data_IF_179477734141
#
_entry.id   IF_179477734141
#
_cell.length_a   1.000
_cell.length_b   1.000
_cell.length_c   1.000
_cell.angle_alpha   90.00
_cell.angle_beta   90.00
_cell.angle_gamma   90.00
#
_symmetry.space_group_name_H-M   'P 1'
#
loop_
_entity.id
_entity.type
_entity.pdbx_description
1 polymer ?
#
# COMPACT_ATOMS: atom_id res chain seq x y z
N UNK A 1 11.88 21.98 1.83
CA UNK A 1 11.16 20.55 1.48
C UNK A 1 11.96 20.18 0.65
N UNK A 2 12.44 18.73 1.13
CA UNK A 2 13.57 17.74 -0.31
C UNK A 2 13.32 16.70 -0.13
N UNK A 3 12.20 15.73 -0.83
CA UNK A 3 12.58 14.94 -1.65
C UNK A 3 12.07 14.66 -2.96
N UNK A 4 12.92 14.94 -3.90
CA UNK A 4 12.77 14.50 -4.96
C UNK A 4 13.67 13.01 -5.70
N UNK A 5 13.19 12.29 -4.95
CA UNK A 5 14.13 11.02 -4.84
C UNK A 5 16.06 11.47 -4.55
N UNK A 6 16.28 11.61 -3.13
CA UNK A 6 16.27 11.40 -1.90
C UNK A 6 17.07 12.55 -1.21
N UNK A 7 17.02 13.74 -1.36
CA UNK A 7 17.77 14.51 -0.57
C UNK A 7 16.89 14.78 0.59
N UNK A 8 16.39 14.29 1.11
CA UNK A 8 15.66 14.20 2.46
C UNK A 8 16.01 14.91 3.70
N UNK A 9 15.51 16.24 4.06
CA UNK A 9 13.68 16.20 4.69
C UNK A 9 12.73 16.96 4.16
N UNK A 10 11.86 16.59 4.40
CA UNK A 10 10.06 16.97 3.94
C UNK A 10 9.78 16.44 5.16
N UNK A 11 8.66 17.34 5.76
CA UNK A 11 7.67 17.31 6.59
C UNK A 11 6.69 17.23 5.96
N UNK A 12 6.26 15.96 5.80
CA UNK A 12 5.21 15.24 4.86
C UNK A 12 3.77 15.10 6.01
N UNK A 13 3.01 15.89 5.49
CA UNK A 13 1.54 16.00 6.68
C UNK A 13 1.23 14.88 6.90
N UNK A 14 1.02 13.49 6.05
CA UNK A 14 0.64 12.16 6.23
C UNK A 14 1.62 11.56 7.02
N UNK A 15 2.51 11.51 7.26
CA UNK A 15 3.91 11.31 8.13
C UNK A 15 3.62 12.04 9.71
N UNK A 16 2.93 13.07 9.44
CA UNK A 16 2.93 14.11 10.95
C UNK A 16 2.07 13.53 11.62
N UNK A 17 0.45 13.36 11.07
CA UNK A 17 -0.58 12.98 10.99
C UNK A 17 -0.48 11.56 11.24
N UNK A 18 0.43 10.38 10.86
CA UNK A 18 0.40 9.60 11.72
C UNK A 18 1.16 9.45 13.24
N UNK A 19 2.12 10.25 12.78
CA UNK A 19 3.10 10.04 14.51
C UNK A 19 2.16 10.50 15.74
N UNK A 20 0.49 11.73 15.28
CA UNK A 20 0.03 12.08 16.23
C UNK A 20 -0.69 11.04 16.70
N UNK A 21 -0.95 9.91 15.84
CA UNK A 21 -1.51 8.41 16.47
C UNK A 21 -0.62 7.32 17.49
N UNK A 22 0.90 7.74 17.77
CA UNK A 22 1.90 6.80 17.93
C UNK A 22 1.33 6.25 19.31
N UNK A 23 1.04 6.90 20.21
CA UNK A 23 0.13 6.49 21.49
C UNK A 23 -0.56 5.73 21.72
N UNK A 24 -1.92 5.84 20.55
CA UNK A 24 -2.96 4.74 20.38
C UNK A 24 -2.33 3.87 20.16
N UNK A 25 -1.81 3.69 18.93
CA UNK A 25 -1.28 2.43 18.56
C UNK A 25 -0.13 1.68 19.45
N UNK A 26 0.30 2.35 20.24
CA UNK A 26 1.14 1.97 21.11
C UNK A 26 0.78 0.49 22.11
N UNK A 27 -0.63 1.35 22.59
CA UNK A 27 -1.46 0.47 23.43
C UNK A 27 -1.90 -0.48 22.41
N UNK A 28 -2.74 -0.36 21.47
CA UNK A 28 -3.15 -1.39 20.56
C UNK A 28 -2.35 -2.67 20.66
N UNK A 29 -0.80 -2.30 20.21
CA UNK A 29 0.27 -3.05 19.73
C UNK A 29 0.98 -3.92 21.28
N UNK A 30 0.71 -3.36 22.71
CA UNK A 30 0.54 -3.80 24.18
C UNK A 30 -0.37 -4.75 23.99
N UNK A 31 -2.09 -4.01 23.81
CA UNK A 31 -2.49 -5.57 23.70
C UNK A 31 -2.08 -7.04 23.08
N UNK A 32 -2.23 -6.37 21.65
CA UNK A 32 -1.69 -7.63 20.98
C UNK A 32 -0.91 -8.41 21.30
N UNK A 33 0.16 -8.00 21.82
CA UNK A 33 1.57 -8.85 22.71
C UNK A 33 1.05 -9.56 23.89
N UNK A 34 0.39 -8.85 24.30
CA UNK A 34 -0.28 -10.10 25.87
C UNK A 34 -1.15 -10.80 25.16
N UNK A 35 -1.61 -10.43 24.13
CA UNK A 35 -2.90 -11.40 23.71
C UNK A 35 -1.89 -12.65 23.33
N UNK A 36 -1.07 -12.18 22.66
CA UNK A 36 -0.07 -13.33 21.67
C UNK A 36 0.59 -14.32 22.60
N UNK A 37 1.46 -13.53 23.84
CA UNK A 37 1.69 -14.21 25.08
C UNK A 37 0.47 -15.17 25.41
N UNK A 38 -0.38 -14.80 25.69
CA UNK A 38 -1.14 -15.68 26.77
C UNK A 38 -1.73 -16.48 25.63
N UNK A 39 -1.94 -16.55 24.61
CA UNK A 39 -2.12 -17.69 22.93
C UNK A 39 -0.96 -18.47 22.84
N UNK A 40 0.29 -18.19 23.62
CA UNK A 40 1.17 -18.88 23.29
C UNK A 40 1.79 -19.24 21.89
N UNK A 41 1.58 -17.62 20.94
CA UNK A 41 2.11 -17.40 19.76
C UNK A 41 3.27 -16.27 19.69
N UNK A 42 3.63 -15.81 20.98
CA UNK A 42 4.67 -15.40 21.36
C UNK A 42 5.73 -14.89 20.41
N UNK A 43 6.27 -16.30 20.10
CA UNK A 43 7.66 -16.31 19.28
C UNK A 43 7.30 -16.04 17.83
N UNK A 44 5.87 -16.57 17.09
CA UNK A 44 5.56 -16.38 16.31
C UNK A 44 5.32 -14.98 15.72
N UNK A 45 4.80 -14.41 16.88
CA UNK A 45 4.54 -12.58 16.55
C UNK A 45 5.76 -12.13 16.59
N UNK A 46 6.81 -12.08 17.53
CA UNK A 46 7.86 -11.38 17.20
C UNK A 46 8.89 -11.98 15.86
N UNK A 47 8.92 -13.12 15.27
CA UNK A 47 9.00 -13.39 13.97
C UNK A 47 8.59 -12.86 12.95
N UNK A 48 7.09 -12.40 13.07
CA UNK A 48 5.95 -11.82 11.98
C UNK A 48 6.50 -10.16 12.17
N UNK A 49 7.05 -10.23 13.51
CA UNK A 49 6.88 -8.20 13.19
C UNK A 49 8.51 -8.06 12.60
N UNK A 50 9.34 -9.17 12.58
CA UNK A 50 10.83 -8.65 12.30
C UNK A 50 10.77 -8.85 10.88
N UNK A 51 10.01 -9.68 10.03
CA UNK A 51 9.44 -9.70 8.60
C UNK A 51 8.86 -8.74 8.26
N UNK A 52 8.08 -7.87 8.77
CA UNK A 52 7.44 -6.46 8.42
C UNK A 52 8.64 -6.09 8.82
N UNK A 53 9.54 -5.31 9.57
CA UNK A 53 10.35 -4.48 9.19
C UNK A 53 11.92 -4.61 7.97
N UNK A 54 11.38 -5.63 7.10
CA UNK A 54 12.09 -5.70 6.04
C UNK A 54 10.87 -5.91 4.99
N UNK A 55 10.20 -5.28 5.55
CA UNK A 55 8.75 -5.15 4.12
C UNK A 55 9.12 -3.84 3.04
N UNK A 56 8.61 -4.10 1.99
CA UNK A 56 7.83 -3.56 0.73
C UNK A 56 6.95 -2.61 0.38
N UNK A 57 7.05 -1.30 -0.27
CA UNK A 57 5.57 -0.86 -0.18
C UNK A 57 5.87 -1.74 -1.89
N UNK A 58 4.31 -2.05 -2.69
CA UNK A 58 4.47 -2.53 -3.64
C UNK A 58 2.95 -1.89 -4.15
N UNK A 59 3.22 -1.49 -5.03
CA UNK A 59 1.98 -0.92 -6.27
C UNK A 59 1.78 -2.09 -7.68
N UNK A 60 0.95 -2.61 -7.40
CA UNK A 60 -0.06 -3.48 -8.50
C UNK A 60 0.24 -2.36 -10.04
N UNK A 61 -0.06 -2.72 -11.24
CA UNK A 61 -0.08 -1.75 -12.30
C UNK A 61 -0.28 -2.69 -13.22
N UNK A 62 -1.15 -1.96 -14.84
CA UNK A 62 -1.16 -2.48 -15.64
C UNK A 62 0.37 -2.80 -16.65
N UNK A 63 0.45 -3.62 -17.89
CA UNK A 63 2.00 -3.80 -17.98
C UNK A 63 2.40 -2.46 -18.80
N UNK A 64 1.44 -1.79 -19.39
CA UNK A 64 1.45 -0.57 -20.46
C UNK A 64 2.07 0.28 -18.84
N UNK A 65 1.54 0.65 -18.45
CA UNK A 65 1.98 1.62 -16.94
C UNK A 65 3.28 1.26 -16.62
N UNK A 66 3.99 0.46 -16.62
CA UNK A 66 5.37 -0.09 -15.82
C UNK A 66 6.16 -0.36 -17.30
N UNK A 67 5.61 -0.47 -18.68
CA UNK A 67 6.33 0.03 -19.57
C UNK A 67 6.97 1.31 -19.28
N UNK A 68 5.66 2.14 -19.93
CA UNK A 68 5.84 3.74 -20.10
C UNK A 68 6.60 4.12 -18.81
N UNK A 69 6.75 3.75 -17.25
CA UNK A 69 7.55 4.12 -16.60
C UNK A 69 8.94 4.38 -16.58
N UNK A 70 9.57 2.65 -16.88
CA UNK A 70 11.01 2.04 -18.05
C UNK A 70 11.16 2.53 -19.33
N UNK A 71 10.61 3.12 -19.88
CA UNK A 71 10.84 3.41 -21.19
C UNK A 71 11.35 5.06 -21.00
N UNK A 72 10.28 6.37 -20.27
CA UNK A 72 11.06 7.39 -20.00
C UNK A 72 11.58 7.53 -19.01
N UNK A 73 12.75 8.06 -19.05
CA UNK A 73 13.48 8.69 -18.03
C UNK A 73 13.22 9.87 -17.17
N UNK A 74 12.26 10.55 -17.59
CA UNK A 74 11.66 11.61 -17.22
C UNK A 74 10.25 11.21 -16.26
N UNK A 75 9.87 9.95 -16.23
CA UNK A 75 8.13 9.83 -16.05
C UNK A 75 7.92 9.37 -14.99
N UNK A 76 6.71 9.83 -14.70
CA UNK A 76 6.27 9.93 -13.01
C UNK A 76 4.85 8.81 -13.25
N UNK A 77 4.89 8.29 -12.22
CA UNK A 77 3.69 7.61 -11.44
C UNK A 77 2.80 8.17 -10.85
N UNK A 78 1.60 8.36 -12.24
CA UNK A 78 0.10 9.07 -11.88
C UNK A 78 -0.55 9.06 -10.47
N UNK A 79 -0.76 9.66 -9.72
CA UNK A 79 -1.27 9.27 -8.31
C UNK A 79 -2.97 9.09 -9.08
N UNK A 80 -3.09 8.59 -7.88
CA UNK A 80 -5.15 8.36 -8.39
C UNK A 80 -5.50 9.53 -8.57
N UNK A 81 -6.00 10.83 -8.25
CA UNK A 81 -6.07 11.82 -9.07
C UNK A 81 -6.18 12.59 -10.41
N UNK A 82 -4.98 12.19 -10.11
CA UNK A 82 -4.27 12.35 -12.02
C UNK A 82 -4.78 11.73 -13.10
N UNK A 83 -5.00 10.13 -12.30
CA UNK A 83 -5.56 9.09 -13.56
C UNK A 83 -7.26 9.64 -13.59
N UNK A 84 -7.62 10.11 -12.27
CA UNK A 84 -9.41 10.38 -12.20
C UNK A 84 -9.73 11.72 -13.22
N UNK A 85 -8.88 12.65 -13.04
CA UNK A 85 -9.63 14.01 -13.68
C UNK A 85 -9.16 13.67 -15.02
N UNK A 86 -8.78 12.68 -15.88
CA UNK A 86 -8.04 12.59 -16.99
C UNK A 86 -8.90 11.59 -17.61
N UNK A 87 -9.53 10.95 -16.94
CA UNK A 87 -10.92 9.77 -17.09
C UNK A 87 -11.89 10.67 -17.59
N UNK A 88 -13.04 9.83 -18.59
CA UNK A 88 -14.40 10.54 -19.18
C UNK A 88 -15.24 10.22 -17.19
N UNK A 89 -16.03 10.95 -17.14
CA UNK A 89 -16.89 10.87 -16.21
C UNK A 89 -17.41 8.96 -16.26
N UNK A 90 -17.15 8.60 -15.38
CA UNK A 90 -17.82 7.13 -15.41
C UNK A 90 -19.21 7.74 -14.56
N UNK A 91 -20.30 6.80 -15.82
CA UNK A 91 -21.53 7.08 -14.87
C UNK A 91 -21.56 6.36 -13.73
N UNK A 92 -22.51 7.27 -12.61
CA UNK A 92 -22.72 6.47 -11.55
C UNK A 92 -23.33 5.44 -11.38
N UNK A 93 -22.75 4.06 -10.24
CA UNK A 93 -23.57 2.71 -11.17
C UNK A 93 -24.41 2.91 -10.34
N UNK A 94 -25.30 2.12 -11.12
CA UNK A 94 -26.66 2.05 -10.85
C UNK A 94 -27.12 1.52 -9.47
N UNK A 95 -26.77 0.52 -8.90
CA UNK A 95 -26.42 -0.11 -7.66
C UNK A 95 -24.93 -0.76 -7.05
N UNK A 96 -24.42 -0.02 -6.01
CA UNK A 96 -23.50 -0.06 -5.19
C UNK A 96 -22.83 1.01 -4.89
N UNK A 97 -21.65 0.94 -3.61
CA UNK A 97 -21.43 2.21 -3.58
C UNK A 97 -19.95 2.88 -4.47
N UNK A 98 -20.34 4.33 -4.72
CA UNK A 98 -19.68 5.28 -5.70
C UNK A 98 -18.10 5.42 -4.76
N UNK A 99 -17.12 4.17 -5.11
CA UNK A 99 -15.88 4.48 -4.74
C UNK A 99 -15.38 5.69 -4.78
N UNK A 100 -15.39 5.94 -6.13
CA UNK A 100 -14.59 7.45 -6.42
C UNK A 100 -15.02 8.55 -5.62
N UNK A 101 -16.03 8.61 -5.19
CA UNK A 101 -16.66 9.77 -4.26
C UNK A 101 -16.91 9.25 -3.00
N UNK A 102 -16.40 7.65 -2.23
CA UNK A 102 -16.20 7.81 -1.32
C UNK A 102 -14.66 7.78 -0.69
N UNK A 103 -13.55 7.79 -2.14
CA UNK A 103 -12.34 8.07 -1.91
C UNK A 103 -11.70 9.74 -1.81
N UNK A 104 -12.94 10.54 -2.64
CA UNK A 104 -12.52 11.70 -2.67
C UNK A 104 -13.05 11.99 -0.91
N UNK A 105 -14.01 11.96 -0.14
CA UNK A 105 -14.00 12.41 0.62
C UNK A 105 -13.17 11.91 2.30
N UNK A 106 -13.18 10.42 2.06
CA UNK A 106 -11.94 9.90 2.98
C UNK A 106 -10.70 10.34 3.01
N UNK A 107 -10.26 10.43 1.42
CA UNK A 107 -8.65 10.84 1.50
C UNK A 107 -8.78 12.46 1.81
N UNK A 108 -9.67 13.67 1.75
CA UNK A 108 -10.37 14.83 2.17
C UNK A 108 -9.88 14.75 3.57
N UNK A 109 -10.73 13.87 4.19
CA UNK A 109 -10.47 13.70 5.90
C UNK A 109 -9.09 13.48 6.28
N UNK A 110 -8.70 12.47 5.59
CA UNK A 110 -7.25 11.52 6.41
C UNK A 110 -5.85 12.83 6.03
N UNK A 111 -5.88 13.13 4.62
CA UNK A 111 -4.84 13.95 4.03
C UNK A 111 -4.48 15.35 4.04
N UNK A 112 -6.43 15.55 3.89
CA UNK A 112 -6.71 17.42 3.56
C UNK A 112 -6.20 17.54 1.59
N UNK A 113 -6.50 18.76 1.68
CA UNK A 113 -6.51 19.23 0.79
C UNK A 113 -5.42 20.25 0.36
N UNK A 114 -4.22 20.34 -0.11
CA UNK A 114 -4.01 19.83 -1.90
C UNK A 114 -3.18 18.30 -1.30
N UNK A 115 -2.78 17.98 -0.42
CA UNK A 115 -1.90 16.50 0.10
C UNK A 115 -2.79 14.89 -0.33
N UNK A 116 -3.90 15.00 -0.37
CA UNK A 116 -4.32 13.75 -1.24
C UNK A 116 -3.60 13.84 -2.81
N UNK A 117 -3.91 14.82 -2.98
CA UNK A 117 -3.76 14.82 -4.47
C UNK A 117 -2.50 14.05 -4.94
N UNK A 118 -1.38 14.26 -3.85
CA UNK A 118 0.18 14.04 -4.02
C UNK A 118 0.44 12.50 -3.26
N UNK A 119 -0.49 12.20 -2.95
CA UNK A 119 -0.22 10.49 -2.25
C UNK A 119 -0.02 9.50 -3.41
N UNK A 120 0.58 8.33 -3.14
CA UNK A 120 0.11 7.53 -4.15
C UNK A 120 -0.22 6.26 -3.29
N UNK A 121 -0.56 5.00 -3.53
CA UNK A 121 -1.30 4.27 -2.63
C UNK A 121 -0.73 2.68 -3.02
N UNK A 122 -0.27 2.63 -2.38
CA UNK A 122 0.80 0.89 -2.06
C UNK A 122 -0.03 -0.23 -1.68
N UNK A 123 0.69 -1.29 -1.23
CA UNK A 123 0.47 -2.55 -0.38
C UNK A 123 1.75 -2.51 0.48
N UNK A 124 1.82 -2.95 1.96
CA UNK A 124 3.19 -3.67 2.27
C UNK A 124 2.60 -5.10 2.00
N UNK A 125 3.65 -5.42 1.63
CA UNK A 125 4.55 -6.77 1.49
C UNK A 125 5.23 -6.90 2.07
N UNK A 126 5.62 -8.57 2.20
CA UNK A 126 7.28 -9.42 2.50
C UNK A 126 7.55 -9.36 1.75
N UNK A 127 7.46 -10.05 -0.07
CA UNK A 127 7.69 -10.49 -0.66
C UNK A 127 7.72 -9.20 -1.62
N UNK A 128 8.27 -9.65 -2.97
CA UNK A 128 8.07 -8.67 -4.22
C UNK A 128 6.15 -9.00 -5.08
N UNK A 129 5.78 -9.49 -4.44
CA UNK A 129 4.45 -9.84 -4.92
C UNK A 129 3.34 -8.93 -4.28
N UNK A 130 2.40 -8.96 -5.08
CA UNK A 130 1.30 -8.09 -4.74
C UNK A 130 -0.25 -8.64 -5.08
N UNK A 131 -1.52 -7.49 -5.16
CA UNK A 131 -2.41 -7.57 -5.50
C UNK A 131 -2.69 -7.80 -7.36
N UNK A 132 -2.22 -8.65 -7.75
CA UNK A 132 -2.81 -8.76 -9.35
C UNK A 132 -4.10 -8.47 -9.60
N UNK A 133 -4.81 -8.16 -8.76
CA UNK A 133 -6.26 -7.93 -9.46
C UNK A 133 -5.98 -6.81 -9.97
N UNK A 134 -5.09 -5.78 -9.63
CA UNK A 134 -4.92 -4.50 -9.80
C UNK A 134 -3.97 -4.49 -11.04
N UNK A 135 -3.13 -5.74 -11.57
CA UNK A 135 -2.74 -5.53 -13.02
C UNK A 135 -1.47 -6.65 -12.42
N UNK A 136 -0.91 -7.15 -13.70
CA UNK A 136 0.31 -8.35 -13.44
C UNK A 136 1.72 -8.01 -13.39
N UNK A 137 2.31 -6.14 -12.96
CA UNK A 137 3.10 -5.73 -13.11
C UNK A 137 3.37 -5.39 -11.64
N UNK A 138 4.12 -5.64 -10.72
CA UNK A 138 4.18 -5.35 -9.06
C UNK A 138 5.51 -4.33 -8.93
N UNK A 139 5.58 -2.90 -8.70
CA UNK A 139 6.62 -2.00 -8.52
C UNK A 139 6.89 -2.24 -7.25
N UNK A 140 7.91 -2.42 -7.17
CA UNK A 140 8.64 -3.07 -5.59
C UNK A 140 9.38 -1.26 -5.19
N UNK A 141 8.88 -1.20 -4.29
CA UNK A 141 9.39 0.81 -3.99
C UNK A 141 10.89 0.06 -3.17
N UNK A 142 12.04 0.99 -3.23
CA UNK A 142 13.01 1.05 -2.43
C UNK A 142 12.79 1.71 -0.96
N UNK A 143 13.00 1.11 -0.17
CA UNK A 143 12.79 1.91 1.46
C UNK A 143 13.28 3.06 1.04
N UNK A 144 14.51 3.26 1.09
CA UNK A 144 15.39 4.03 1.51
C UNK A 144 15.19 5.80 0.93
N UNK A 145 14.12 5.54 0.00
CA UNK A 145 13.74 6.70 -1.14
C UNK A 145 12.18 6.87 -0.91
N UNK A 146 11.72 5.86 0.29
CA UNK A 146 9.82 6.20 0.26
C UNK A 146 10.01 6.48 1.92
N UNK A 147 10.50 6.15 3.05
CA UNK A 147 10.46 5.95 4.45
C UNK A 147 10.13 6.91 4.84
N UNK A 148 10.89 8.18 4.59
CA UNK A 148 10.14 9.43 5.07
C UNK A 148 9.14 10.09 4.71
N UNK A 149 9.05 9.67 3.85
CA UNK A 149 7.28 10.32 2.88
C UNK A 149 6.33 9.51 2.70
N UNK A 150 6.17 7.99 3.68
CA UNK A 150 5.55 6.97 4.08
C UNK A 150 4.90 6.75 5.11
N UNK A 151 3.18 6.73 4.82
CA UNK A 151 3.02 6.59 6.33
C UNK A 151 1.89 5.52 5.94
N UNK A 152 1.30 4.30 6.79
CA UNK A 152 0.71 2.93 6.89
C UNK A 152 -0.85 2.98 7.56
N UNK A 153 -1.66 2.41 6.88
CA UNK A 153 -2.92 2.59 7.53
C UNK A 153 -3.64 1.17 7.48
N UNK A 154 -4.38 0.50 8.27
CA UNK A 154 -4.62 -0.86 8.51
C UNK A 154 -4.74 -1.36 8.07
N UNK A 155 -5.98 -0.76 6.72
CA UNK A 155 -6.43 -1.75 5.39
C UNK A 155 -6.56 -0.23 4.19
N UNK A 156 -7.29 -0.60 3.55
CA UNK A 156 -7.68 -0.10 2.26
C UNK A 156 -8.93 1.26 3.43
N UNK A 157 -8.23 2.89 3.16
CA UNK A 157 -9.24 3.27 4.10
C UNK A 157 -10.46 3.84 3.77
N UNK A 158 -10.73 3.47 2.30
CA UNK A 158 -12.52 3.89 1.78
C UNK A 158 -12.71 2.43 2.87
N UNK A 159 -12.52 1.55 2.36
CA UNK A 159 -13.09 0.28 3.32
C UNK A 159 -13.58 0.26 4.89
N UNK A 160 -12.38 0.65 5.14
CA UNK A 160 -12.54 1.11 6.91
C UNK A 160 -13.68 2.06 7.13
N UNK A 161 -13.55 3.14 6.32
CA UNK A 161 -14.89 3.84 6.60
C UNK A 161 -15.89 3.71 6.92
N UNK A 162 -16.34 2.65 5.36
CA UNK A 162 -17.64 2.41 4.82
C UNK A 162 -18.02 1.17 5.93
N UNK A 163 -17.21 0.33 6.46
CA UNK A 163 -17.52 -0.67 7.52
C UNK A 163 -17.33 -0.43 8.88
N UNK A 164 -17.36 0.41 9.19
CA UNK A 164 -17.71 1.23 10.20
C UNK A 164 -18.86 2.22 10.38
N UNK A 165 -19.80 2.10 9.45
CA UNK A 165 -21.27 3.33 8.72
C UNK A 165 -20.50 4.66 9.14
N UNK A 166 -19.19 4.65 9.21
CA UNK A 166 -18.29 6.32 9.76
C UNK A 166 -18.06 7.55 8.28
N UNK A 167 -19.14 6.91 7.24
CA UNK A 167 -19.11 8.37 6.34
C UNK A 167 -19.59 9.68 7.30
N UNK A 168 -18.60 10.29 6.87
CA UNK A 168 -18.77 11.80 7.96
C UNK A 168 -19.35 13.08 8.01
N UNK A 169 -20.79 12.31 7.43
CA UNK A 169 -21.61 13.15 7.24
C UNK A 169 -22.70 13.67 8.78
N UNK A 170 -22.81 12.38 9.54
CA UNK A 170 -24.00 12.23 10.34
C UNK A 170 -23.94 13.52 11.45
N UNK A 171 -22.80 14.12 11.50
CA UNK A 171 -22.42 15.14 12.85
C UNK A 171 -21.55 16.47 12.79
N UNK A 172 -20.72 16.22 11.17
CA UNK A 172 -19.94 17.03 10.91
C UNK A 172 -18.37 16.93 11.83
N UNK A 173 -18.34 15.77 12.65
CA UNK A 173 -17.07 14.84 13.02
C UNK A 173 -16.88 13.78 12.52
N UNK A 174 -15.67 13.52 12.21
CA UNK A 174 -15.09 12.36 11.40
C UNK A 174 -14.27 11.38 12.79
N UNK A 175 -14.77 10.83 13.72
CA UNK A 175 -13.74 9.96 14.57
C UNK A 175 -12.99 8.68 14.10
N UNK A 176 -11.68 9.94 13.52
CA UNK A 176 -10.64 9.33 12.86
C UNK A 176 -10.24 8.61 14.49
N UNK A 177 -10.80 7.28 14.73
CA UNK A 177 -10.41 6.51 15.61
C UNK A 177 -8.88 6.28 15.77
N UNK A 178 -8.06 6.75 16.57
CA UNK A 178 -6.67 6.63 16.63
C UNK A 178 -5.82 5.31 16.84
N UNK A 179 -4.98 5.34 16.34
CA UNK A 179 -4.12 3.99 16.40
C UNK A 179 -4.30 3.34 15.14
N UNK A 180 -4.86 3.66 14.04
CA UNK A 180 -5.23 3.18 12.92
C UNK A 180 -4.31 3.08 11.89
N UNK A 181 -3.57 4.45 11.97
CA UNK A 181 -2.37 5.08 11.35
C UNK A 181 -0.94 5.02 11.67
N UNK A 182 0.22 4.68 10.81
CA UNK A 182 1.55 4.87 11.65
C UNK A 182 2.34 5.14 10.84
N UNK A 183 3.80 5.77 11.16
CA UNK A 183 4.85 6.48 10.53
C UNK A 183 5.20 4.74 9.38
N UNK A 184 5.92 5.05 8.55
CA UNK A 184 7.11 4.08 7.82
C UNK A 184 7.28 3.17 9.08
N UNK A 185 8.39 3.67 10.33
CA UNK A 185 9.37 3.04 11.01
C UNK A 185 8.63 2.10 12.12
N UNK A 186 7.06 2.92 12.58
CA UNK A 186 5.88 1.73 13.05
C UNK A 186 5.07 0.85 12.84
N UNK A 187 5.67 0.75 11.27
CA UNK A 187 4.60 0.02 10.30
C UNK A 187 4.07 -1.47 10.91
N UNK A 188 5.36 -2.10 11.65
CA UNK A 188 5.34 -3.19 12.46
C UNK A 188 4.74 -3.69 13.61
N UNK A 189 4.29 -2.62 14.57
CA UNK A 189 3.50 -2.45 15.29
C UNK A 189 2.01 -2.16 14.91
N UNK A 190 2.10 -1.34 13.89
CA UNK A 190 0.72 -1.32 13.35
C UNK A 190 0.22 -2.63 12.45
N UNK A 191 0.74 -3.60 12.45
CA UNK A 191 0.40 -5.34 11.12
C UNK A 191 0.38 -5.82 12.60
N UNK A 192 1.19 -6.23 13.73
CA UNK A 192 0.77 -6.76 14.81
C UNK A 192 -0.19 -6.41 15.47
N UNK A 193 -0.64 -5.58 15.83
CA UNK A 193 -1.84 -5.07 16.46
C UNK A 193 -3.18 -5.28 15.42
N UNK A 194 -3.00 -5.23 14.25
CA UNK A 194 -3.95 -5.81 12.96
C UNK A 194 -3.86 -7.24 13.01
N UNK A 195 -3.09 -7.94 13.46
CA UNK A 195 -2.43 -9.32 12.63
C UNK A 195 -2.23 -10.10 13.62
N UNK A 196 -1.73 -9.66 14.82
CA UNK A 196 -0.92 -10.89 15.87
C UNK A 196 -2.51 -12.04 16.16
N UNK A 197 -3.26 -11.91 16.45
CA UNK A 197 -4.11 -12.73 16.74
C UNK A 197 -4.95 -13.86 15.63
N UNK A 198 -4.14 -13.69 14.22
CA UNK A 198 -4.47 -14.41 12.88
C UNK A 198 -3.29 -15.89 13.07
N UNK A 199 -1.97 -15.46 14.05
CA UNK A 199 -0.49 -16.12 13.63
C UNK A 199 -1.12 -17.57 14.61
N UNK A 200 -0.24 -18.59 13.53
CA UNK A 200 -0.57 -20.12 14.46
C UNK A 200 0.68 -19.88 15.28
N UNK A 201 1.09 -20.66 16.38
CA UNK A 201 2.35 -21.02 17.09
C UNK A 201 3.46 -20.93 16.24
N UNK A 202 3.27 -21.86 15.13
CA UNK A 202 4.52 -22.34 14.55
C UNK A 202 4.41 -21.52 12.85
N UNK A 203 3.64 -20.50 12.29
CA UNK A 203 3.59 -19.84 10.92
C UNK A 203 4.49 -19.36 10.68
N UNK A 204 4.60 -19.32 9.55
CA UNK A 204 5.97 -19.63 8.31
C UNK A 204 6.09 -17.81 7.85
N UNK A 205 7.19 -17.99 7.63
CA UNK A 205 7.17 -16.41 6.65
C UNK A 205 6.12 -16.50 5.68
N UNK A 206 6.14 -17.66 4.71
CA UNK A 206 4.60 -18.01 3.53
C UNK A 206 3.53 -17.40 4.21
N UNK A 207 3.16 -17.95 5.61
CA UNK A 207 2.05 -17.55 6.31
C UNK A 207 1.93 -15.96 6.66
N UNK A 208 3.09 -15.28 6.81
CA UNK A 208 2.96 -14.24 7.27
C UNK A 208 2.87 -13.44 6.10
N UNK A 209 3.38 -13.62 5.05
CA UNK A 209 3.07 -12.88 3.89
C UNK A 209 1.33 -12.97 3.07
N UNK A 210 0.84 -14.40 3.55
CA UNK A 210 -0.46 -14.36 3.15
C UNK A 210 -1.61 -13.80 4.28
N UNK A 211 -1.00 -13.70 5.22
CA UNK A 211 -2.03 -13.20 6.60
C UNK A 211 -1.81 -11.80 6.51
N UNK A 212 -0.59 -10.98 6.06
CA UNK A 212 -0.33 -9.42 5.60
C UNK A 212 -1.33 -9.20 4.26
N UNK A 213 -1.15 -10.12 2.96
CA UNK A 213 -2.00 -9.52 1.76
C UNK A 213 -2.80 -10.71 1.48
N UNK A 214 -3.96 -10.36 1.80
CA UNK A 214 -5.34 -11.37 1.25
C UNK A 214 -5.91 -11.23 -0.04
N UNK A 215 -5.86 -11.77 -0.70
CA UNK A 215 -6.63 -11.78 -2.27
C UNK A 215 -8.29 -12.14 -2.19
N UNK A 216 -8.98 -11.08 -2.09
CA UNK A 216 -10.52 -11.06 -2.11
C UNK A 216 -11.08 -11.48 -3.39
N UNK A 217 -12.44 -11.81 -3.55
CA UNK A 217 -13.22 -12.05 -4.92
C UNK A 217 -12.89 -11.03 -6.04
N UNK A 218 -13.12 -9.65 -4.81
CA UNK A 218 -13.35 -8.00 -5.81
C UNK A 218 -11.97 -7.37 -5.30
N UNK A 219 -11.49 -6.49 -5.93
CA UNK A 219 -10.82 -5.50 -5.30
C UNK A 219 -10.84 -4.52 -4.26
N UNK A 220 -12.33 -4.53 -4.01
CA UNK A 220 -12.83 -3.82 -2.50
C UNK A 220 -12.94 -4.93 -1.59
N UNK A 221 -12.76 -6.19 -1.71
CA UNK A 221 -12.49 -7.40 -1.18
C UNK A 221 -11.16 -7.92 -0.36
N UNK A 222 -9.98 -7.40 -1.36
CA UNK A 222 -8.74 -7.36 -0.73
C UNK A 222 -8.44 -6.66 0.35
N UNK A 223 -7.58 -8.09 1.34
CA UNK A 223 -7.65 -6.82 2.91
C UNK A 223 -5.90 -7.08 3.04
N UNK A 224 -5.35 -6.10 3.22
CA UNK A 224 -3.58 -5.58 3.05
C UNK A 224 -3.58 -4.64 4.27
N UNK A 225 -2.47 -3.77 4.28
CA UNK A 225 -1.68 -2.71 4.64
C UNK A 225 -1.75 -1.27 3.83
N UNK A 226 -2.23 -0.81 3.89
CA UNK A 226 -2.27 0.34 2.53
C UNK A 226 -1.07 1.19 3.26
N UNK A 227 -0.48 1.58 2.13
CA UNK A 227 0.74 2.35 2.47
C UNK A 227 0.77 3.56 1.43
N UNK A 228 0.70 4.69 2.24
CA UNK A 228 0.62 6.64 1.46
C UNK A 228 1.71 7.04 1.48
N UNK A 229 2.12 6.49 0.11
CA UNK A 229 4.11 7.20 -0.58
C UNK A 229 3.46 8.79 -0.85
N UNK A 230 3.70 10.11 -0.81
CA UNK A 230 3.86 11.59 -0.28
C UNK A 230 4.76 11.84 -1.28
N UNK A 231 4.20 12.45 -2.44
CA UNK A 231 5.10 13.05 -3.42
C UNK A 231 5.63 12.21 -4.87
N UNK A 232 6.77 12.96 -5.89
CA UNK A 232 6.70 12.40 -6.71
C UNK A 232 6.69 10.65 -6.83
N UNK A 233 6.62 9.83 -7.85
CA UNK A 233 7.67 8.73 -7.94
C UNK A 233 7.86 8.53 -9.18
N UNK A 234 9.55 8.36 -9.81
CA UNK A 234 9.79 7.47 -10.57
C UNK A 234 10.25 6.08 -10.73
N UNK A 235 11.45 5.76 -11.85
CA UNK A 235 11.72 4.55 -11.88
C UNK A 235 12.98 4.21 -10.74
N UNK A 236 13.45 5.63 -10.53
CA UNK A 236 14.66 5.91 -9.41
C UNK A 236 14.17 5.72 -7.42
N UNK A 237 12.65 5.69 -7.71
CA UNK A 237 12.09 5.39 -6.43
C UNK A 237 11.79 3.61 -6.29
N UNK A 238 12.00 3.10 -6.88
CA UNK A 238 12.05 1.85 -7.31
C UNK A 238 13.04 1.03 -7.03
N UNK A 239 13.47 -0.40 -6.19
CA UNK A 239 13.84 -1.21 -6.00
C UNK A 239 14.10 -2.27 -7.48
N UNK A 240 12.72 -2.28 -8.18
CA UNK A 240 12.17 -2.53 -9.31
C UNK A 240 11.26 -3.14 -9.65
N UNK A 241 11.10 -4.01 -10.62
CA UNK A 241 9.28 -4.68 -10.95
C UNK A 241 9.55 -6.15 -10.83
N UNK A 242 8.87 -6.41 -10.03
CA UNK A 242 8.31 -8.33 -10.50
C UNK A 242 7.36 -8.33 -11.37
N UNK A 243 7.17 -9.57 -12.06
CA UNK A 243 6.06 -9.50 -13.42
C UNK A 243 5.66 -10.40 -12.75
N UNK A 244 3.93 -11.10 -12.48
CA UNK A 244 3.45 -12.47 -12.37
C UNK A 244 3.22 -12.98 -13.98
N UNK A 245 3.26 -14.13 -13.55
CA UNK A 245 3.58 -15.00 -14.92
C UNK A 245 1.99 -14.99 -15.51
N UNK A 246 1.36 -15.42 -14.13
CA UNK A 246 -0.11 -16.04 -13.57
C UNK A 246 -1.33 -14.98 -14.23
N UNK A 247 -0.49 -14.16 -14.21
CA UNK A 247 -1.90 -12.83 -14.08
C UNK A 247 -2.68 -12.96 -15.60
N UNK A 248 -3.69 -13.04 -15.34
CA UNK A 248 -4.62 -12.83 -16.90
C UNK A 248 -4.25 -11.48 -17.66
N UNK A 249 -3.36 -12.15 -18.63
CA UNK A 249 -3.33 -10.72 -19.53
C UNK A 249 -4.05 -11.13 -20.98
N UNK A 250 -4.69 -9.40 -21.17
CA UNK A 250 -5.26 -9.80 -22.30
C UNK A 250 -3.63 -9.66 -23.63
N UNK A 251 -4.79 -10.33 -24.96
CA UNK A 251 -4.19 -10.80 -25.94
C UNK A 251 -2.88 -9.95 -26.55
N UNK A 252 -3.06 -8.33 -26.34
CA UNK A 252 -2.66 -7.66 -26.75
C UNK A 252 -1.43 -7.38 -25.76
N UNK A 253 -1.00 -7.84 -24.70
CA UNK A 253 0.06 -7.42 -23.47
C UNK A 253 1.08 -8.26 -23.63
N UNK A 254 0.87 -9.20 -24.82
CA UNK A 254 2.24 -10.55 -24.43
C UNK A 254 3.60 -9.76 -24.60
N UNK A 255 3.47 -9.01 -26.20
CA UNK A 255 4.71 -8.40 -26.61
C UNK A 255 5.02 -6.92 -25.71
N UNK A 256 4.27 -6.17 -25.30
CA UNK A 256 5.15 -5.29 -23.69
C UNK A 256 5.59 -5.82 -23.13
N UNK A 257 5.06 -6.82 -21.99
CA UNK A 257 5.57 -7.70 -21.27
C UNK A 257 6.91 -8.35 -22.24
N UNK A 258 7.32 -8.92 -23.29
CA UNK A 258 8.05 -9.01 -23.73
C UNK A 258 9.62 -8.47 -23.97
N UNK A 259 8.87 -7.06 -24.16
CA UNK A 259 9.75 -6.06 -24.14
C UNK A 259 9.96 -5.18 -22.93
N UNK A 260 9.25 -5.25 -21.40
CA UNK A 260 9.29 -4.78 -20.62
C UNK A 260 10.45 -5.76 -19.97
N UNK A 261 10.40 -6.94 -20.14
CA UNK A 261 11.75 -7.80 -19.35
C UNK A 261 12.87 -7.46 -19.78
N UNK A 262 13.08 -7.39 -20.62
CA UNK A 262 14.02 -7.36 -22.04
C UNK A 262 14.85 -5.84 -21.15
N UNK A 263 14.40 -5.40 -21.34
CA UNK A 263 14.72 -3.68 -20.71
C UNK A 263 14.80 -4.21 -18.95
N UNK A 264 13.90 -4.49 -18.38
CA UNK A 264 14.38 -4.43 -16.35
C UNK A 264 15.47 -5.61 -16.41
N UNK A 265 15.72 -6.21 -17.61
CA UNK A 265 17.03 -7.29 -17.62
C UNK A 265 18.33 -6.45 -17.59
N UNK A 266 18.01 -4.99 -18.84
CA UNK A 266 19.11 -4.25 -19.05
C UNK A 266 19.56 -3.58 -17.70
N UNK A 267 18.73 -2.85 -17.59
CA UNK A 267 18.98 -1.98 -16.19
C UNK A 267 18.50 -2.73 -14.63
N UNK A 268 19.00 -4.21 -14.61
CA UNK A 268 19.20 -4.82 -13.28
C UNK A 268 17.99 -4.41 -12.79
N UNK A 269 16.48 -4.40 -13.16
CA UNK A 269 15.39 -3.50 -12.39
C UNK A 269 14.73 -5.04 -11.93
N UNK A 270 14.66 -6.50 -13.04
CA UNK A 270 13.94 -7.30 -12.82
C UNK A 270 13.86 -8.46 -11.46
N UNK A 271 12.90 -7.67 -10.66
CA UNK A 271 13.35 -8.18 -9.43
C UNK A 271 13.35 -10.01 -9.17
N UNK A 272 11.73 -10.64 -9.82
CA UNK A 272 11.41 -11.89 -9.32
C UNK A 272 10.30 -11.85 -10.78
N UNK A 273 10.48 -13.07 -11.09
CA UNK A 273 9.31 -13.57 -12.02
C UNK A 273 8.43 -15.07 -11.39
N UNK A 274 7.54 -14.92 -10.65
CA UNK A 274 6.99 -16.00 -10.29
C UNK A 274 6.22 -16.67 -11.38
N UNK A 275 7.11 -17.93 -11.02
CA UNK A 275 6.37 -19.26 -12.14
C UNK A 275 5.22 -19.30 -11.23
#
# INVERSE_FOLDING_TARGET
>A
MQCPHCGSPGRYPNVIQASLEAEALNKRYEDALERAHSAGTGSATQRFEKAIDSSYAVICVKANEAHRLVFGETELKATYYATSDTRFPRAKPPTGADWDAIRELVDGVLFTDPVKRHIRFAALAITFEGLTSYGPCTLVCDTSMIEHRSSTFETNSCRFFVKRGAIPFKDGSVDLSQGFRSTWLDRSKLCTAKLAARLAPDATEAEFAAILMERGATTADDEYVEVHICGPMSLRTLKGIAIDQNAPTAVGHRGILADLRDRLRRHDLLLNEST
#
